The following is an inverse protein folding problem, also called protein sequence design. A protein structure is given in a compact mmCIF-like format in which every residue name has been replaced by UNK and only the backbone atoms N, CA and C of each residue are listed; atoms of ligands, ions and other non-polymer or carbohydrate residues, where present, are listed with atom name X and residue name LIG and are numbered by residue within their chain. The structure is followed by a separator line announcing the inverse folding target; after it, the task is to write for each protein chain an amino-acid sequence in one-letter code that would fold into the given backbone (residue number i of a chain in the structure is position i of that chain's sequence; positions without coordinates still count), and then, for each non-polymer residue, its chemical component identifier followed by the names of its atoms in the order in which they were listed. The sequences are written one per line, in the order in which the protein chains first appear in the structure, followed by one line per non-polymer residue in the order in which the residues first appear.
data_IF_379040661906
#
_entry.id   IF_379040661906
#
_cell.length_a   1.000
_cell.length_b   1.000
_cell.length_c   1.000
_cell.angle_alpha   90.00
_cell.angle_beta   90.00
_cell.angle_gamma   90.00
#
_symmetry.space_group_name_H-M   'P 1'
#
loop_
_entity.id
_entity.type
_entity.pdbx_description
1 polymer ?
#
# COMPACT_ATOMS: atom_id res chain seq x y z
N UNK A 1 -4.01 -14.15 -49.86
CA UNK A 1 -4.03 -14.94 -48.79
C UNK A 1 -3.55 -13.29 -47.78
N UNK A 2 -4.48 -13.16 -47.55
CA UNK A 2 -4.30 -12.02 -46.28
C UNK A 2 -4.80 -11.70 -45.96
N UNK A 3 -5.25 -12.95 -44.74
CA UNK A 3 -6.43 -13.42 -43.87
C UNK A 3 -5.31 -13.87 -42.14
N UNK A 4 -4.04 -14.34 -42.32
CA UNK A 4 -3.29 -14.77 -41.23
C UNK A 4 -2.48 -13.71 -40.49
N UNK A 5 -2.69 -12.07 -41.20
CA UNK A 5 -1.60 -11.31 -40.28
C UNK A 5 -2.43 -10.41 -39.43
N UNK A 6 -3.70 -10.40 -39.26
CA UNK A 6 -4.84 -9.52 -38.63
C UNK A 6 -4.69 -10.52 -36.93
N UNK A 7 -5.20 -11.74 -36.97
CA UNK A 7 -4.82 -13.07 -35.62
C UNK A 7 -3.62 -12.65 -35.00
N UNK A 8 -2.52 -12.87 -35.94
CA UNK A 8 -1.14 -12.62 -35.20
C UNK A 8 -1.06 -11.07 -33.87
N UNK A 9 -1.62 -9.82 -35.07
CA UNK A 9 -1.30 -9.19 -34.66
C UNK A 9 -2.90 -8.85 -32.96
N UNK A 10 -3.46 -9.47 -33.37
CA UNK A 10 -4.50 -9.54 -32.24
C UNK A 10 -4.27 -10.31 -30.59
N UNK A 11 -3.55 -11.54 -31.45
CA UNK A 11 -2.45 -12.04 -29.84
C UNK A 11 -1.93 -11.36 -29.31
N UNK A 12 -0.70 -10.35 -30.76
CA UNK A 12 0.23 -9.50 -29.64
C UNK A 12 -0.56 -8.25 -28.77
N UNK A 13 -1.71 -7.84 -29.39
CA UNK A 13 -2.53 -6.67 -28.58
C UNK A 13 -2.56 -7.44 -27.22
N UNK A 14 -3.26 -8.62 -27.65
CA UNK A 14 -3.68 -9.54 -26.10
C UNK A 14 -2.66 -9.46 -24.99
N UNK A 15 -1.27 -9.96 -25.62
CA UNK A 15 0.11 -10.08 -24.90
C UNK A 15 0.37 -8.85 -23.97
N UNK A 16 0.14 -7.70 -24.92
CA UNK A 16 0.59 -6.12 -24.56
C UNK A 16 -0.11 -5.82 -23.23
N UNK A 17 -1.88 -6.09 -23.82
CA UNK A 17 -2.34 -5.53 -22.49
C UNK A 17 -2.49 -6.29 -21.25
N UNK A 18 -1.98 -8.04 -21.12
CA UNK A 18 -2.01 -8.29 -20.43
C UNK A 18 -0.64 -7.98 -19.13
N UNK A 19 0.81 -7.67 -20.01
CA UNK A 19 1.65 -7.31 -19.18
C UNK A 19 1.12 -5.99 -19.08
N UNK A 20 0.81 -4.96 -19.80
CA UNK A 20 0.52 -3.92 -18.65
C UNK A 20 -0.33 -3.64 -17.54
N UNK A 21 -1.44 -4.86 -17.74
CA UNK A 21 -2.70 -4.93 -16.42
C UNK A 21 -2.05 -5.35 -15.46
N UNK A 22 -0.82 -6.21 -15.43
CA UNK A 22 0.14 -7.03 -14.49
C UNK A 22 1.22 -6.06 -13.86
N UNK A 23 1.39 -4.97 -14.61
CA UNK A 23 2.28 -3.95 -14.25
C UNK A 23 1.79 -2.97 -13.16
N UNK A 24 -0.08 -3.09 -13.21
CA UNK A 24 -0.76 -1.89 -12.93
C UNK A 24 -0.91 -2.67 -11.47
N UNK A 25 -0.74 -3.72 -10.42
CA UNK A 25 -0.47 -3.95 -9.40
C UNK A 25 0.64 -3.68 -8.66
N UNK A 26 0.13 -2.29 -8.43
CA UNK A 26 0.31 -1.64 -6.84
C UNK A 26 -0.78 -2.10 -6.18
N UNK A 27 -0.79 -3.40 -5.71
CA UNK A 27 -1.58 -3.80 -4.68
C UNK A 27 -0.61 -2.94 -3.22
N UNK A 28 -1.10 -1.81 -3.02
CA UNK A 28 -1.02 -1.86 -2.04
C UNK A 28 -1.82 -2.71 -0.90
N UNK A 29 -1.40 -3.64 -0.73
CA UNK A 29 -2.40 -4.97 0.02
C UNK A 29 -2.30 -3.61 1.30
N UNK A 30 -3.67 -3.31 1.67
CA UNK A 30 -4.27 -2.87 2.71
C UNK A 30 -4.77 -3.85 3.31
N UNK A 31 -4.32 -4.41 4.54
CA UNK A 31 -4.66 -5.45 5.44
C UNK A 31 -5.76 -4.74 6.14
N UNK A 32 -6.65 -5.46 5.73
CA UNK A 32 -7.79 -5.01 6.60
C UNK A 32 -7.76 -5.50 7.95
N UNK A 33 -6.92 -5.98 8.25
CA UNK A 33 -6.54 -5.94 9.93
C UNK A 33 -5.83 -4.66 10.45
N UNK A 34 -5.84 -3.82 9.69
CA UNK A 34 -5.92 -2.28 10.58
C UNK A 34 -6.03 -2.63 12.27
N UNK A 35 -5.56 -2.60 13.41
CA UNK A 35 -6.25 -3.09 14.82
C UNK A 35 -6.40 -1.40 14.67
N UNK A 36 -7.19 -1.45 15.53
CA UNK A 36 -8.25 0.32 15.86
C UNK A 36 -7.02 0.67 16.64
N UNK A 37 -6.74 1.90 15.65
CA UNK A 37 -5.66 2.99 15.64
C UNK A 37 -5.84 3.97 16.32
N UNK A 38 -5.41 4.65 17.05
CA UNK A 38 -5.93 6.11 17.12
C UNK A 38 -4.16 6.81 16.86
N UNK A 39 -4.61 7.52 15.63
CA UNK A 39 -3.71 8.31 14.87
C UNK A 39 -2.91 9.65 15.79
N UNK A 40 -2.23 10.00 16.62
CA UNK A 40 -1.85 11.06 17.09
C UNK A 40 -1.08 12.11 16.38
N UNK A 41 -0.72 11.96 15.50
CA UNK A 41 0.49 13.05 14.36
C UNK A 41 1.17 12.52 13.56
N UNK A 42 2.61 13.04 13.31
CA UNK A 42 3.85 12.15 11.92
C UNK A 42 4.44 11.76 12.75
N UNK A 43 5.79 10.75 12.25
CA UNK A 43 6.68 9.72 12.06
C UNK A 43 7.45 10.55 11.33
N UNK A 44 8.81 10.36 12.01
CA UNK A 44 9.82 9.35 11.17
C UNK A 44 10.22 7.84 11.65
N UNK A 45 10.79 7.56 12.72
CA UNK A 45 10.50 6.78 13.10
C UNK A 45 9.90 6.04 14.11
N UNK A 46 9.53 4.56 14.48
CA UNK A 46 8.55 4.19 15.71
C UNK A 46 8.85 4.80 17.25
N UNK A 47 10.47 5.16 17.25
CA UNK A 47 10.15 5.79 18.96
C UNK A 47 9.94 7.30 18.91
N UNK A 48 9.62 7.95 17.81
CA UNK A 48 8.86 8.59 17.91
C UNK A 48 7.54 9.06 18.71
N UNK A 49 7.10 8.04 18.15
CA UNK A 49 5.71 7.34 18.81
C UNK A 49 5.50 6.93 20.39
N UNK A 50 6.62 6.49 20.85
CA UNK A 50 6.52 5.66 21.69
C UNK A 50 6.03 6.74 23.19
N UNK A 51 6.65 7.99 23.33
CA UNK A 51 6.02 8.60 24.30
C UNK A 51 4.73 9.32 23.81
N UNK A 52 4.54 9.38 23.05
CA UNK A 52 3.51 9.70 22.84
C UNK A 52 1.94 8.56 22.57
N UNK A 53 2.35 7.81 22.02
CA UNK A 53 1.22 6.79 22.84
C UNK A 53 1.38 5.88 24.11
N UNK A 54 2.10 6.88 25.20
CA UNK A 54 1.93 6.18 26.89
C UNK A 54 3.61 5.77 27.23
N UNK A 55 4.50 5.69 26.69
CA UNK A 55 5.66 4.80 26.87
C UNK A 55 5.93 3.78 26.54
N UNK A 56 4.70 2.83 25.82
CA UNK A 56 4.94 1.70 25.70
C UNK A 56 5.07 0.91 24.00
N UNK A 57 6.43 0.50 23.75
CA UNK A 57 6.93 0.63 22.44
C UNK A 57 6.16 -0.89 21.71
N UNK A 58 5.44 -1.74 22.34
CA UNK A 58 4.67 -2.51 21.80
C UNK A 58 3.34 -2.12 20.92
N UNK A 59 2.78 -0.56 21.59
CA UNK A 59 1.44 -0.03 21.30
C UNK A 59 1.72 0.97 20.12
N UNK A 60 3.08 0.78 20.00
CA UNK A 60 3.73 2.38 18.86
C UNK A 60 3.94 2.20 17.86
N UNK A 61 3.17 2.02 16.76
CA UNK A 61 3.77 1.96 15.17
C UNK A 61 3.67 3.18 14.71
N UNK A 62 4.51 3.21 13.48
CA UNK A 62 4.83 4.14 12.78
C UNK A 62 4.54 4.11 11.59
N UNK A 63 3.62 4.29 10.73
CA UNK A 63 3.15 3.78 9.71
C UNK A 63 2.30 4.63 8.33
N UNK A 64 2.44 4.83 7.22
CA UNK A 64 2.08 5.60 5.93
C UNK A 64 0.26 6.23 6.23
N UNK A 65 0.20 7.12 6.59
CA UNK A 65 -0.97 7.66 6.50
C UNK A 65 -1.71 7.34 4.79
N UNK A 66 -3.10 7.03 4.99
CA UNK A 66 -3.64 6.36 3.49
C UNK A 66 -3.94 8.01 3.21
N UNK A 67 -4.60 9.33 3.48
CA UNK A 67 -4.72 10.38 3.04
C UNK A 67 -3.63 11.24 2.79
N UNK A 68 -2.49 11.05 3.33
CA UNK A 68 -1.60 11.95 2.73
C UNK A 68 -0.01 11.13 2.76
N UNK A 69 1.12 11.29 2.13
CA UNK A 69 2.37 10.66 1.65
C UNK A 69 3.14 11.08 2.62
N UNK A 70 2.48 11.09 4.16
CA UNK A 70 3.17 10.77 5.02
C UNK A 70 3.73 9.76 6.06
N UNK A 71 4.44 10.16 6.69
CA UNK A 71 4.43 8.71 7.88
C UNK A 71 3.64 8.99 9.57
N UNK A 72 2.43 8.64 10.20
CA UNK A 72 1.77 8.68 11.43
C UNK A 72 2.11 7.49 12.23
N UNK A 73 2.09 8.23 13.34
CA UNK A 73 1.91 7.27 14.80
C UNK A 73 0.54 7.18 14.95
N UNK A 74 0.59 5.67 14.99
CA UNK A 74 -0.39 4.67 15.78
C UNK A 74 -0.64 3.76 16.95
N UNK A 75 -1.39 4.63 17.65
CA UNK A 75 -0.97 4.22 18.84
C UNK A 75 -2.68 2.99 19.17
N UNK A 76 -2.14 1.96 19.44
CA UNK A 76 -3.06 0.58 19.56
C UNK A 76 -3.73 0.75 20.68
N UNK A 77 -4.96 0.80 20.63
CA UNK A 77 -6.17 0.89 21.76
C UNK A 77 -6.34 -0.42 21.97
N UNK A 78 -5.86 -1.56 22.73
CA UNK A 78 -6.31 -2.83 23.26
C UNK A 78 -7.82 -2.94 23.03
#
# INVERSE_FOLDING_TARGET
MASQNSKLHFVVFMIIVSVLANSAQSTRVMDDTFPECEFKGPCRMKDDCIATCGGEPSRALCIPNPSVDTLQCCCLSN
#
